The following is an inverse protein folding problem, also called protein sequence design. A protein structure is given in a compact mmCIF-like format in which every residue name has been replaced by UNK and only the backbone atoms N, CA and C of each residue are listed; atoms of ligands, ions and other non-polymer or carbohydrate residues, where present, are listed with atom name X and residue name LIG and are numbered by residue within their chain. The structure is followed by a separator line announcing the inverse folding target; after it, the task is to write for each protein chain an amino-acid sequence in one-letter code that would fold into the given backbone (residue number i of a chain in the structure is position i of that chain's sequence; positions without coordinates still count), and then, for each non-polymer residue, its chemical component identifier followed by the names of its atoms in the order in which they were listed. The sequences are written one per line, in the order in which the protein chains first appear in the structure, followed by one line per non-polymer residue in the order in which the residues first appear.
data_IF_313038107896
#
_entry.id   IF_313038107896
#
_cell.length_a   1.000
_cell.length_b   1.000
_cell.length_c   1.000
_cell.angle_alpha   90.00
_cell.angle_beta   90.00
_cell.angle_gamma   90.00
#
_symmetry.space_group_name_H-M   'P 1'
#
loop_
_entity.id
_entity.type
_entity.pdbx_description
1 polymer ?
#
# COMPACT_ATOMS: atom_id res chain seq x y z
N UNK A 1 11.96 -2.40 -59.18
CA UNK A 1 10.52 -2.51 -58.42
C UNK A 1 11.18 -2.78 -57.24
N UNK A 2 11.02 -1.39 -56.37
CA UNK A 2 11.44 -0.99 -55.24
C UNK A 2 10.58 -1.63 -54.22
N UNK A 3 10.29 -2.44 -53.46
CA UNK A 3 9.50 -2.55 -52.39
C UNK A 3 9.80 -1.94 -50.92
N UNK A 4 9.09 -0.71 -51.04
CA UNK A 4 9.06 0.35 -50.10
C UNK A 4 8.07 -0.69 -49.22
N UNK A 5 8.63 -1.34 -47.88
CA UNK A 5 8.30 -1.87 -46.85
C UNK A 5 7.35 -0.54 -45.98
N UNK A 6 6.20 -0.78 -46.00
CA UNK A 6 5.33 0.25 -44.55
C UNK A 6 5.85 -0.06 -43.24
N UNK A 7 6.96 0.68 -43.15
CA UNK A 7 7.39 0.78 -41.51
C UNK A 7 6.44 1.50 -40.76
N UNK A 8 5.63 2.14 -41.33
CA UNK A 8 4.61 3.26 -40.19
C UNK A 8 3.41 2.36 -40.30
N UNK A 9 3.16 1.20 -40.84
CA UNK A 9 1.89 0.36 -40.02
C UNK A 9 2.68 -0.51 -38.90
N UNK A 10 3.53 -1.09 -39.04
CA UNK A 10 4.57 -1.52 -37.95
C UNK A 10 4.60 -1.05 -36.73
N UNK A 11 5.10 0.10 -37.23
CA UNK A 11 4.98 0.97 -35.60
C UNK A 11 3.67 1.08 -34.90
N UNK A 12 2.73 1.44 -35.84
CA UNK A 12 1.12 1.77 -35.27
C UNK A 12 0.92 0.82 -34.69
N UNK A 13 1.08 -0.37 -35.18
CA UNK A 13 0.46 -1.74 -34.55
C UNK A 13 0.52 -2.04 -32.95
N UNK A 14 2.07 -2.01 -33.22
CA UNK A 14 2.78 -2.17 -31.79
C UNK A 14 2.99 -1.07 -30.79
N UNK A 15 2.54 0.08 -31.27
CA UNK A 15 2.34 1.04 -30.26
C UNK A 15 0.64 1.18 -29.60
N UNK A 16 -0.13 0.12 -30.40
CA UNK A 16 -1.12 0.16 -29.89
C UNK A 16 -1.37 -0.97 -29.22
N UNK A 17 -0.98 -1.67 -29.68
CA UNK A 17 -0.86 -3.35 -28.45
C UNK A 17 -0.20 -3.32 -27.35
N UNK A 18 0.42 -1.87 -27.00
CA UNK A 18 0.86 -1.66 -25.96
C UNK A 18 0.64 -0.84 -24.80
N UNK A 19 -0.57 -0.27 -25.89
CA UNK A 19 -1.48 0.86 -25.35
C UNK A 19 -2.31 -0.18 -24.56
N UNK A 20 -3.32 -1.06 -25.46
CA UNK A 20 -4.22 -2.07 -24.87
C UNK A 20 -3.59 -3.10 -23.79
N UNK A 21 -2.58 -3.32 -23.31
CA UNK A 21 -2.06 -4.24 -22.71
C UNK A 21 -1.73 -3.21 -21.30
N UNK A 22 -1.25 -2.02 -21.54
CA UNK A 22 -0.95 -0.94 -20.26
C UNK A 22 -2.41 -0.94 -19.34
N UNK A 23 -3.41 -0.62 -20.77
CA UNK A 23 -4.72 -0.32 -20.43
C UNK A 23 -5.01 -1.80 -19.38
N UNK A 24 -5.30 -2.65 -19.50
CA UNK A 24 -6.03 -4.24 -19.47
C UNK A 24 -4.91 -4.36 -18.14
N UNK A 25 -3.62 -3.82 -17.68
CA UNK A 25 -2.96 -4.20 -16.69
C UNK A 25 -3.86 -3.14 -15.41
N UNK A 26 -3.52 -1.67 -16.26
CA UNK A 26 -4.34 -1.23 -15.12
C UNK A 26 -5.92 -1.34 -14.68
N UNK A 27 -6.67 -2.06 -15.44
CA UNK A 27 -7.73 -2.14 -15.13
C UNK A 27 -7.86 -3.45 -14.26
N UNK A 28 -6.99 -4.45 -14.42
CA UNK A 28 -6.52 -5.71 -13.38
C UNK A 28 -6.38 -4.89 -11.64
N UNK A 29 -5.83 -4.10 -11.96
CA UNK A 29 -5.17 -3.39 -10.55
C UNK A 29 -6.39 -2.69 -9.82
N UNK A 30 -6.58 -2.26 -10.42
CA UNK A 30 -8.12 -1.52 -9.99
C UNK A 30 -9.48 -2.61 -9.29
N UNK A 31 -9.68 -3.27 -10.28
CA UNK A 31 -10.59 -4.34 -9.70
C UNK A 31 -9.79 -5.52 -8.68
N UNK A 32 -8.63 -5.69 -8.30
CA UNK A 32 -7.63 -6.60 -7.45
C UNK A 32 -7.90 -5.53 -6.07
N UNK A 33 -7.88 -4.09 -6.37
CA UNK A 33 -7.58 -2.66 -5.51
C UNK A 33 -8.81 -2.99 -4.87
N UNK A 34 -10.26 -2.57 -5.78
CA UNK A 34 -11.42 -2.58 -5.25
C UNK A 34 -11.79 -3.91 -4.30
N UNK A 35 -11.53 -5.09 -4.65
CA UNK A 35 -11.77 -6.26 -4.10
C UNK A 35 -11.31 -6.69 -2.34
N UNK A 36 -10.16 -5.97 -2.63
CA UNK A 36 -9.31 -5.74 -0.81
C UNK A 36 -10.00 -4.32 -0.24
N UNK A 37 -10.25 -3.44 -0.72
CA UNK A 37 -10.62 -2.45 -0.40
C UNK A 37 -11.95 -2.67 0.14
N UNK A 38 -13.07 -3.26 -0.09
CA UNK A 38 -14.02 -3.96 0.25
C UNK A 38 -14.30 -4.56 1.17
N UNK A 39 -13.13 -5.78 1.38
CA UNK A 39 -13.04 -6.95 2.60
C UNK A 39 -12.17 -5.52 3.87
N UNK A 40 -11.72 -4.79 3.47
CA UNK A 40 -10.81 -3.52 4.23
C UNK A 40 -11.70 -2.91 5.34
N UNK A 41 -13.28 -2.26 4.03
CA UNK A 41 -14.07 -1.80 4.60
C UNK A 41 -14.98 -2.34 5.04
N UNK A 42 -15.08 -3.83 5.41
CA UNK A 42 -15.99 -4.58 6.12
C UNK A 42 -15.43 -4.54 7.66
N UNK A 43 -14.20 -4.54 7.65
CA UNK A 43 -13.52 -4.66 8.86
C UNK A 43 -12.87 -5.54 8.85
N UNK A 44 -12.19 -6.31 7.97
CA UNK A 44 -11.85 -7.32 7.82
C UNK A 44 -10.57 -7.28 7.25
N UNK A 45 -9.47 -8.33 6.99
CA UNK A 45 -8.05 -8.27 6.81
C UNK A 45 -7.57 -8.95 5.40
N UNK A 46 -6.52 -7.66 4.84
CA UNK A 46 -6.33 -8.24 3.48
C UNK A 46 -4.97 -8.22 3.39
N UNK A 47 -4.32 -8.90 2.31
CA UNK A 47 -2.84 -9.49 2.51
C UNK A 47 -3.12 -9.18 0.89
N UNK A 48 -2.06 -7.65 1.01
CA UNK A 48 -1.94 -6.80 -0.55
C UNK A 48 -0.55 -6.51 -1.02
N UNK A 49 -0.32 -6.23 -2.54
CA UNK A 49 0.73 -6.29 -2.68
C UNK A 49 1.58 -4.92 -3.10
N UNK A 50 2.32 -4.44 -2.35
CA UNK A 50 3.12 -2.94 -2.27
C UNK A 50 4.25 -3.93 -2.95
N UNK A 51 5.13 -2.74 -4.03
CA UNK A 51 6.40 -2.76 -4.46
C UNK A 51 7.61 -3.03 -3.06
N UNK A 52 7.39 -2.78 -2.23
CA UNK A 52 8.41 -3.00 -1.08
C UNK A 52 8.18 -4.29 -0.35
N UNK A 53 7.01 -5.06 -0.95
CA UNK A 53 6.83 -6.73 -0.34
C UNK A 53 5.09 -6.90 0.04
N UNK A 54 4.58 -7.84 0.66
CA UNK A 54 3.48 -8.06 0.85
C UNK A 54 3.08 -7.26 1.87
N UNK A 55 1.89 -6.73 2.10
CA UNK A 55 1.32 -6.16 3.38
C UNK A 55 0.08 -6.85 3.95
N UNK A 56 -0.07 -6.96 5.10
CA UNK A 56 -1.14 -7.31 5.91
C UNK A 56 -1.97 -6.15 6.81
N UNK A 57 -2.99 -5.79 5.84
CA UNK A 57 -3.35 -4.86 6.51
C UNK A 57 -4.91 -5.20 7.23
N UNK A 58 -5.61 -4.35 7.62
CA UNK A 58 -6.63 -4.36 9.03
C UNK A 58 -7.84 -3.28 8.57
N UNK A 59 -8.94 -3.53 8.65
CA UNK A 59 -9.95 -2.71 7.94
C UNK A 59 -10.58 -2.00 9.41
N UNK A 60 -10.46 -2.31 10.80
CA UNK A 60 -10.74 -2.20 12.14
C UNK A 60 -9.84 -2.43 12.77
N UNK A 61 -10.40 -2.17 14.12
CA UNK A 61 -8.91 -1.94 15.42
C UNK A 61 -9.16 -3.91 15.87
N UNK A 62 -10.19 -4.08 15.85
CA UNK A 62 -9.82 -5.80 16.11
C UNK A 62 -9.26 -6.33 15.12
N UNK A 63 -9.24 -6.11 13.66
CA UNK A 63 -8.83 -6.50 12.22
C UNK A 63 -7.20 -6.63 12.96
N UNK A 64 -6.84 -5.01 13.12
CA UNK A 64 -5.10 -4.47 13.17
C UNK A 64 -4.44 -5.49 14.62
N UNK A 65 -5.57 -5.70 15.57
CA UNK A 65 -5.35 -6.72 17.15
C UNK A 65 -5.11 -8.22 16.88
N UNK A 66 -5.87 -8.38 15.63
CA UNK A 66 -6.03 -9.64 15.14
C UNK A 66 -4.37 -10.09 14.30
N UNK A 67 -4.16 -8.62 13.38
CA UNK A 67 -2.70 -8.88 12.90
C UNK A 67 -1.87 -8.99 14.10
N UNK A 68 -1.47 -8.55 14.84
CA UNK A 68 -0.85 -7.91 15.90
C UNK A 68 -0.44 -9.26 16.52
N UNK A 69 -1.26 -9.64 17.36
CA UNK A 69 -1.16 -11.28 17.97
C UNK A 69 -0.37 -12.22 17.17
N UNK A 70 -1.00 -12.46 16.46
CA UNK A 70 -1.07 -13.28 15.29
C UNK A 70 0.51 -13.18 14.92
N UNK A 71 1.13 -11.77 14.57
CA UNK A 71 2.87 -11.71 14.33
C UNK A 71 3.21 -11.43 15.41
N UNK A 72 3.13 -11.79 16.64
CA UNK A 72 3.40 -11.76 17.92
C UNK A 72 5.04 -11.00 17.84
N UNK A 73 3.82 -9.54 17.76
CA UNK A 73 4.63 -7.84 17.38
C UNK A 73 4.76 -7.32 18.43
N UNK A 74 5.89 -6.71 18.98
CA UNK A 74 6.47 -6.14 20.11
C UNK A 74 5.22 -4.88 20.18
N UNK A 75 5.06 -4.66 21.63
CA UNK A 75 3.85 -3.71 22.04
C UNK A 75 4.89 -1.94 21.16
N UNK A 76 6.06 -2.03 21.51
CA UNK A 76 6.76 -0.57 20.93
C UNK A 76 6.65 -0.49 19.68
N UNK A 77 6.00 -1.52 18.67
CA UNK A 77 5.38 -1.42 17.11
C UNK A 77 4.29 -0.51 16.83
N UNK A 78 4.07 0.60 15.68
CA UNK A 78 2.67 0.93 15.59
C UNK A 78 2.62 0.09 14.22
N UNK A 79 1.11 -0.04 13.70
CA UNK A 79 0.78 -0.02 12.05
C UNK A 79 1.32 1.11 11.45
N UNK A 80 1.69 0.95 9.99
CA UNK A 80 1.80 1.86 8.96
C UNK A 80 0.18 2.37 8.88
N UNK A 81 0.11 3.52 8.21
CA UNK A 81 -1.21 3.83 7.71
C UNK A 81 -0.62 3.90 5.53
N UNK A 82 -1.39 3.42 5.23
CA UNK A 82 -1.12 2.78 3.66
C UNK A 82 -1.87 4.18 3.27
N UNK A 83 -0.66 4.76 2.59
CA UNK A 83 -1.33 6.30 2.09
C UNK A 83 -0.42 6.92 0.82
N UNK A 84 -0.57 7.98 0.52
CA UNK A 84 -0.31 8.59 -0.43
C UNK A 84 0.30 9.56 0.14
N UNK A 85 0.50 10.96 -1.42
CA UNK A 85 0.56 11.93 -1.13
C UNK A 85 -0.41 13.32 -1.16
N UNK A 86 -1.65 12.90 -1.84
CA UNK A 86 -2.93 13.45 -1.25
C UNK A 86 -3.69 13.66 0.37
N UNK A 87 -3.46 12.20 0.70
CA UNK A 87 -3.69 11.95 2.33
C UNK A 87 -2.62 11.86 2.53
N UNK A 88 -1.50 11.93 2.98
CA UNK A 88 -0.54 12.79 3.52
C UNK A 88 -0.46 14.31 3.94
N UNK A 89 -1.26 14.90 2.54
CA UNK A 89 -1.51 16.29 2.58
C UNK A 89 -2.70 16.59 3.65
N UNK A 90 -3.74 16.17 3.85
CA UNK A 90 -4.43 15.90 4.27
C UNK A 90 -4.43 15.89 5.72
N UNK A 91 -3.63 14.79 6.21
CA UNK A 91 -3.19 14.46 7.64
C UNK A 91 -1.53 15.04 8.27
N UNK A 92 -1.01 15.22 7.48
CA UNK A 92 0.27 15.88 8.30
C UNK A 92 0.31 16.63 8.38
N UNK A 93 1.39 16.94 9.58
CA UNK A 93 1.51 18.74 9.70
C UNK A 93 3.02 19.08 9.78
N UNK A 94 3.38 19.05 8.90
CA UNK A 94 5.09 19.25 8.86
C UNK A 94 5.36 20.55 8.07
N UNK A 95 6.69 20.79 8.46
CA UNK A 95 7.39 21.74 8.28
C UNK A 95 7.85 22.17 6.33
N UNK A 96 8.45 23.33 5.82
CA UNK A 96 8.72 23.24 4.36
C UNK A 96 9.62 22.39 4.34
N UNK A 97 10.73 22.09 5.28
CA UNK A 97 12.00 20.88 4.72
C UNK A 97 11.12 19.78 4.74
N UNK A 98 10.68 19.60 5.91
CA UNK A 98 9.69 18.36 5.75
C UNK A 98 9.11 17.74 4.33
N UNK A 99 7.66 18.50 4.02
CA UNK A 99 7.02 18.22 2.38
C UNK A 99 8.38 18.46 1.20
N UNK A 100 9.55 19.24 1.52
CA UNK A 100 11.15 19.22 0.61
C UNK A 100 11.41 17.63 0.39
N UNK A 101 11.75 17.62 1.78
CA UNK A 101 12.13 15.60 1.85
C UNK A 101 10.69 14.68 1.05
N UNK A 102 9.84 14.72 1.50
CA UNK A 102 8.71 13.98 1.22
C UNK A 102 8.74 13.93 -1.22
N UNK A 103 8.54 15.21 -1.22
CA UNK A 103 8.04 15.82 -2.58
C UNK A 103 9.90 15.25 -3.29
N UNK A 104 10.91 15.37 -3.02
CA UNK A 104 12.02 15.00 -3.42
C UNK A 104 12.09 13.17 -3.37
N UNK A 105 11.54 12.92 -2.28
CA UNK A 105 12.23 10.92 -2.13
C UNK A 105 11.26 10.52 -3.05
N UNK A 106 9.69 10.74 -2.88
CA UNK A 106 8.41 10.30 -3.72
C UNK A 106 8.54 10.72 -5.07
N UNK A 107 8.79 12.30 -5.31
CA UNK A 107 7.79 13.14 -6.55
C UNK A 107 9.38 12.99 -7.56
N UNK A 108 10.07 13.11 -6.89
CA UNK A 108 11.58 13.38 -8.35
C UNK A 108 12.52 12.10 -8.32
N UNK A 109 12.47 11.05 -6.76
CA UNK A 109 13.17 9.77 -7.56
C UNK A 109 12.27 8.86 -7.27
N UNK A 110 11.20 8.88 -7.13
CA UNK A 110 10.04 7.75 -7.19
C UNK A 110 10.23 6.35 -6.50
N UNK A 111 10.97 7.03 -5.60
CA UNK A 111 10.87 6.22 -4.39
C UNK A 111 9.51 5.64 -3.63
N UNK A 112 9.34 4.44 -2.38
CA UNK A 112 8.64 4.56 -1.46
C UNK A 112 9.41 4.79 -0.39
N UNK A 113 8.80 5.52 0.59
CA UNK A 113 8.57 5.88 1.55
C UNK A 113 8.06 5.56 2.90
N UNK A 114 8.70 5.10 3.90
CA UNK A 114 8.23 4.97 5.50
C UNK A 114 8.49 5.96 6.20
N UNK A 115 7.72 7.27 5.54
CA UNK A 115 7.34 8.32 6.64
C UNK A 115 6.95 8.46 8.29
N UNK A 116 7.85 9.16 9.27
CA UNK A 116 6.78 9.71 9.98
C UNK A 116 6.23 10.84 10.94
N UNK A 117 5.63 11.59 10.77
CA UNK A 117 5.07 12.56 11.22
C UNK A 117 4.16 12.66 12.23
N UNK A 118 4.31 14.27 12.76
CA UNK A 118 2.95 14.69 13.32
C UNK A 118 1.78 15.15 12.39
N UNK A 119 0.65 14.55 12.79
CA UNK A 119 -0.47 14.40 12.24
C UNK A 119 -1.80 15.17 12.82
N UNK A 120 -2.91 15.66 12.54
CA UNK A 120 -3.96 15.96 13.21
C UNK A 120 -5.03 14.48 12.66
N UNK A 121 -4.95 13.97 14.34
CA UNK A 121 -5.65 13.39 14.89
C UNK A 121 -7.57 13.41 14.82
N UNK A 122 -7.86 14.36 14.73
CA UNK A 122 -8.77 15.16 14.59
C UNK A 122 -9.27 15.03 13.39
N UNK A 123 -8.55 14.82 12.24
CA UNK A 123 -9.29 14.86 10.65
C UNK A 123 -10.10 13.77 10.87
N UNK A 124 -11.29 13.61 9.55
CA UNK A 124 -12.74 13.13 9.29
C UNK A 124 -11.90 11.56 8.55
N UNK A 125 -10.81 11.81 8.03
CA UNK A 125 -10.58 10.46 7.51
C UNK A 125 -10.08 9.46 8.93
N UNK A 126 -9.84 9.80 9.74
CA UNK A 126 -9.37 8.86 11.38
C UNK A 126 -10.43 8.47 12.29
N UNK A 127 -11.44 9.68 12.13
CA UNK A 127 -12.43 9.87 12.98
C UNK A 127 -13.70 8.47 12.98
N UNK A 128 -13.67 7.53 11.26
CA UNK A 128 -14.41 6.46 11.42
C UNK A 128 -13.24 5.33 12.19
N UNK A 129 -12.28 5.47 12.58
CA UNK A 129 -11.61 4.42 13.89
C UNK A 129 -11.80 4.30 14.68
N UNK A 130 -12.02 3.19 15.63
CA UNK A 130 -12.51 3.47 16.87
C UNK A 130 -10.99 3.93 17.71
N UNK A 131 -11.17 4.23 19.09
CA UNK A 131 -9.67 4.14 19.61
C UNK A 131 -9.04 3.39 20.13
N UNK A 132 -8.82 2.06 19.87
CA UNK A 132 -8.10 0.63 19.69
C UNK A 132 -6.95 1.23 19.00
N UNK A 133 -7.92 1.21 17.56
CA UNK A 133 -6.54 1.34 16.09
C UNK A 133 -6.03 2.61 16.26
N UNK A 134 -6.59 3.70 16.51
CA UNK A 134 -6.47 4.94 16.77
C UNK A 134 -4.79 4.37 17.67
N UNK A 135 -4.97 4.05 18.94
CA UNK A 135 -3.27 3.47 19.70
C UNK A 135 -2.97 2.72 19.13
N UNK A 136 -3.20 1.99 18.42
CA UNK A 136 -2.48 0.83 17.56
C UNK A 136 -1.54 1.34 16.18
N UNK A 137 -1.75 2.96 15.85
CA UNK A 137 -1.22 3.55 14.62
C UNK A 137 -0.63 4.43 15.08
N UNK A 138 -0.58 4.77 16.27
CA UNK A 138 -0.40 6.49 16.08
C UNK A 138 0.38 6.34 17.55
N UNK A 139 1.75 7.51 17.80
CA UNK A 139 2.30 7.64 18.98
C UNK A 139 2.72 9.18 19.17
N UNK A 140 2.40 9.81 20.17
CA UNK A 140 2.87 11.18 20.62
C UNK A 140 2.43 12.36 19.51
N UNK A 141 1.07 11.90 19.02
CA UNK A 141 0.90 12.86 18.06
C UNK A 141 1.11 12.29 16.71
N UNK A 142 2.08 11.28 16.34
CA UNK A 142 2.52 11.13 14.95
C UNK A 142 2.28 9.93 14.60
N UNK A 143 2.22 9.77 13.76
CA UNK A 143 1.54 8.92 12.32
C UNK A 143 2.66 8.31 11.46
N UNK A 144 2.69 7.08 11.27
CA UNK A 144 3.76 6.09 10.44
C UNK A 144 2.86 6.41 9.01
N UNK A 145 3.50 6.46 8.24
CA UNK A 145 3.04 6.11 6.11
C UNK A 145 3.93 5.79 5.52
N UNK A 146 3.30 4.77 4.66
CA UNK A 146 3.71 4.38 3.57
C UNK A 146 3.53 5.15 2.15
N UNK A 147 4.25 5.51 1.93
CA UNK A 147 4.18 6.34 0.51
C UNK A 147 4.73 5.75 -0.81
N UNK A 148 4.32 6.05 -2.23
CA UNK A 148 4.95 5.50 -3.36
C UNK A 148 5.30 3.97 -3.21
N UNK A 149 3.90 3.09 -2.96
CA UNK A 149 4.64 1.50 -2.56
C UNK A 149 4.17 0.91 -4.23
N UNK A 150 4.00 1.49 -5.37
CA UNK A 150 3.58 1.20 -6.20
C UNK A 150 2.11 1.29 -6.95
N UNK A 151 1.54 0.68 -8.17
CA UNK A 151 0.45 1.10 -9.11
C UNK A 151 -1.00 0.43 -7.73
N UNK A 152 -0.79 -1.03 -7.66
CA UNK A 152 -1.73 -1.32 -6.54
C UNK A 152 -2.29 -0.62 -5.14
N UNK A 153 -0.72 0.10 -5.03
CA UNK A 153 -1.05 0.84 -3.31
C UNK A 153 -1.78 2.25 -3.75
N UNK A 154 -1.03 3.09 -5.11
CA UNK A 154 -1.84 4.18 -5.58
C UNK A 154 -3.37 4.34 -5.45
N UNK A 155 -3.71 2.78 -6.29
CA UNK A 155 -5.32 2.60 -6.37
C UNK A 155 -6.23 2.25 -5.51
N UNK A 156 -5.58 1.92 -3.99
CA UNK A 156 -6.33 1.37 -2.76
C UNK A 156 -6.38 2.90 -1.91
N UNK A 157 -5.00 3.55 -2.25
CA UNK A 157 -5.51 4.86 -1.38
C UNK A 157 -6.11 5.42 -1.72
N UNK A 158 -6.39 5.73 -3.51
CA UNK A 158 -7.34 6.43 -3.97
C UNK A 158 -9.12 6.01 -3.38
N UNK A 159 -9.30 5.15 -3.34
CA UNK A 159 -10.07 4.27 -2.58
C UNK A 159 -10.60 4.70 -1.05
N UNK A 160 -8.98 4.65 -0.68
CA UNK A 160 -8.88 5.36 1.17
C UNK A 160 -9.56 6.60 1.06
N UNK A 161 -8.69 7.13 0.22
CA UNK A 161 -9.94 8.96 0.31
C UNK A 161 -10.60 8.98 0.30
N UNK A 162 -11.36 8.51 -1.11
CA UNK A 162 -12.83 8.64 -1.81
C UNK A 162 -13.76 8.25 -0.75
N UNK A 163 -13.58 7.13 -0.18
CA UNK A 163 -14.85 6.76 0.69
C UNK A 163 -14.08 7.04 2.38
N UNK A 164 -13.34 7.73 2.69
CA UNK A 164 -13.14 8.21 3.91
C UNK A 164 -13.16 7.43 4.99
N UNK A 165 -12.10 6.19 4.29
CA UNK A 165 -12.15 5.01 5.16
C UNK A 165 -10.33 4.86 5.14
N UNK A 166 -9.64 5.06 6.19
CA UNK A 166 -7.97 4.45 6.22
C UNK A 166 -8.24 3.11 6.71
N UNK A 167 -6.90 2.62 5.88
CA UNK A 167 -5.85 1.56 6.33
C UNK A 167 -4.50 1.64 6.36
N UNK A 168 -4.42 0.44 7.37
CA UNK A 168 -3.62 0.53 8.48
C UNK A 168 -3.01 -1.03 8.68
N UNK A 169 -1.57 -1.28 8.37
CA UNK A 169 -1.19 -2.42 8.21
C UNK A 169 0.42 -2.99 8.51
N UNK A 170 0.76 -3.85 8.44
CA UNK A 170 2.23 -3.87 8.23
C UNK A 170 2.55 -5.33 7.81
N UNK A 171 3.90 -5.39 6.94
CA UNK A 171 4.77 -6.25 6.67
C UNK A 171 3.81 -8.05 6.48
N UNK A 172 3.83 -8.48 5.72
CA UNK A 172 2.95 -9.89 5.66
C UNK A 172 3.85 -10.80 6.10
N UNK A 173 4.19 -11.00 7.26
CA UNK A 173 5.34 -11.63 7.93
C UNK A 173 4.98 -11.95 9.70
N UNK A 174 5.47 -12.78 10.48
CA UNK A 174 6.29 -13.49 11.63
C UNK A 174 7.51 -11.97 11.93
N UNK A 175 6.74 -11.51 13.31
CA UNK A 175 7.63 -10.51 13.12
C UNK A 175 9.43 -11.05 13.12
N UNK A 176 10.43 -10.31 12.50
CA UNK A 176 11.80 -10.23 12.58
C UNK A 176 11.66 -11.66 11.55
N UNK A 177 11.56 -12.18 10.88
CA UNK A 177 11.27 -13.62 10.15
C UNK A 177 11.67 -12.21 8.86
N UNK A 178 11.88 -10.68 8.31
CA UNK A 178 11.93 -10.43 6.97
C UNK A 178 10.87 -10.28 6.47
N UNK A 179 10.82 -9.02 5.58
CA UNK A 179 9.82 -8.64 4.28
C UNK A 179 9.66 -9.90 3.45
N UNK A 180 8.22 -9.97 3.06
CA UNK A 180 7.71 -11.59 2.37
C UNK A 180 7.80 -10.78 0.80
N UNK A 181 8.51 -11.07 -0.04
CA UNK A 181 7.97 -10.38 -1.80
C UNK A 181 6.95 -11.45 -2.51
N UNK A 182 6.65 -12.86 -2.18
CA UNK A 182 6.27 -13.92 -2.80
C UNK A 182 5.40 -13.80 -2.19
N UNK A 183 3.93 -14.19 -2.31
CA UNK A 183 2.98 -15.19 -1.29
C UNK A 183 3.52 -16.63 -0.65
N UNK A 184 3.51 -17.21 -1.55
CA UNK A 184 4.14 -18.46 -0.87
C UNK A 184 5.42 -18.68 0.12
N UNK A 185 5.96 -17.38 0.04
CA UNK A 185 7.19 -16.99 1.38
C UNK A 185 6.57 -16.49 2.45
N UNK A 186 4.91 -16.37 2.63
CA UNK A 186 4.46 -16.02 3.59
C UNK A 186 4.01 -16.75 4.51
N UNK A 187 4.44 -17.03 6.17
CA UNK A 187 4.08 -17.80 7.28
C UNK A 187 2.66 -18.19 6.81
N UNK A 188 2.02 -19.32 7.22
CA UNK A 188 0.70 -20.26 6.83
C UNK A 188 -0.22 -19.39 8.15
N UNK A 189 0.77 -19.17 9.31
CA UNK A 189 -0.61 -18.60 10.17
C UNK A 189 -0.87 -17.02 10.06
N UNK A 190 0.36 -16.52 9.03
CA UNK A 190 -0.65 -15.31 8.77
C UNK A 190 -1.31 -14.98 7.19
N UNK A 191 -1.04 -16.10 6.33
CA UNK A 191 -2.20 -16.68 5.94
C UNK A 191 -3.57 -17.12 5.95
N UNK A 192 -3.42 -17.64 6.60
CA UNK A 192 -4.68 -17.94 7.73
C UNK A 192 -5.88 -17.08 8.33
N UNK A 193 -5.01 -16.18 8.86
CA UNK A 193 -6.00 -14.92 9.25
C UNK A 193 -6.14 -14.16 8.12
N UNK A 194 -6.48 -13.88 6.72
CA UNK A 194 -6.72 -13.40 6.08
C UNK A 194 -7.83 -13.62 4.76
N UNK A 195 -8.80 -12.93 5.16
CA UNK A 195 -9.98 -12.69 4.10
C UNK A 195 -10.00 -12.85 3.30
N UNK A 196 -9.15 -12.05 2.18
CA UNK A 196 -8.65 -12.11 0.67
C UNK A 196 -6.79 -11.88 0.84
N UNK A 197 -6.81 -12.67 -0.29
CA UNK A 197 -4.80 -12.76 -0.34
C UNK A 197 -5.02 -12.27 -2.13
N UNK A 198 -4.47 -11.23 -2.14
CA UNK A 198 -4.27 -10.63 -3.88
C UNK A 198 -2.65 -10.88 -3.88
N UNK A 199 -2.43 -11.54 -5.49
CA UNK A 199 -1.02 -12.10 -5.71
C UNK A 199 -1.04 -11.23 -6.50
N UNK A 200 0.44 -10.43 -6.95
CA UNK A 200 0.68 -9.68 -8.06
C UNK A 200 2.30 -10.46 -8.00
N UNK A 201 2.86 -12.09 -7.56
CA UNK A 201 4.17 -12.01 -7.83
C UNK A 201 4.90 -11.69 -7.02
N UNK A 202 5.86 -12.00 -7.91
CA UNK A 202 7.44 -11.19 -7.17
C UNK A 202 7.12 -9.72 -7.15
N UNK A 203 7.59 -9.06 -5.85
CA UNK A 203 7.68 -7.82 -5.68
C UNK A 203 8.85 -6.94 -6.14
N UNK A 204 8.91 -5.83 -6.60
CA UNK A 204 9.66 -4.57 -7.07
C UNK A 204 10.94 -4.75 -6.41
N UNK A 205 11.20 -4.47 -5.06
CA UNK A 205 12.25 -4.42 -3.81
C UNK A 205 12.39 -5.64 -3.79
N UNK A 206 12.49 -6.55 -4.25
CA UNK A 206 13.13 -7.86 -3.71
C UNK A 206 14.32 -8.13 -3.34
N UNK A 207 15.48 -7.36 -4.14
CA UNK A 207 16.69 -7.22 -5.01
C UNK A 207 17.44 -6.76 -3.38
N UNK A 208 16.98 -6.37 -2.02
CA UNK A 208 17.34 -5.53 -1.21
C UNK A 208 17.27 -6.56 -0.11
N UNK A 209 17.36 -8.12 0.07
CA UNK A 209 16.97 -8.82 1.09
C UNK A 209 18.40 -9.56 0.94
N UNK A 210 20.15 -9.61 0.40
CA UNK A 210 20.80 -9.63 0.73
C UNK A 210 21.78 -9.57 1.50
#
# INVERSE_FOLDING_TARGET
MRFRRDVGAVKRGRAKNVQDEAMMVSEFIKKDAFKAFDVLKAGGIAIIPMDVGYTCAGGSGAALKKIFDTKQRQASKRNAMVGDLAIAKELYELSERGWDVINTIVGDYDLPLGAVGPCRLDHPLLNVLDREAIQASTKDGTLVMLLNAGPFHAEICKLSLEQLHPIFGSSANVSLTGTKFRIEDIEPEIKDIADVIIDHGLRKYHFYEQ
#
